data_IF_536061484209
#
_entry.id   IF_536061484209
#
_cell.length_a   1.000
_cell.length_b   1.000
_cell.length_c   1.000
_cell.angle_alpha   90.00
_cell.angle_beta   90.00
_cell.angle_gamma   90.00
#
_symmetry.space_group_name_H-M   'P 1'
#
loop_
_entity.id
_entity.type
_entity.pdbx_description
1 polymer ?
#
# COMPACT_ATOMS: atom_id res chain seq x y z
N UNK A 1 7.78 10.29 8.12
CA UNK A 1 7.28 11.17 7.43
C UNK A 1 5.35 11.14 7.71
N UNK A 2 4.56 12.14 8.20
CA UNK A 2 3.49 12.00 8.43
C UNK A 2 2.54 12.05 7.56
N UNK A 3 2.55 12.26 6.27
CA UNK A 3 1.79 12.35 5.10
C UNK A 3 2.02 11.00 4.65
N UNK A 4 3.50 10.25 4.79
CA UNK A 4 3.34 9.17 3.97
C UNK A 4 2.82 8.19 5.04
N UNK A 5 2.56 8.48 6.31
CA UNK A 5 2.07 7.52 6.79
C UNK A 5 0.02 7.33 6.76
N UNK A 6 -0.23 8.56 6.88
CA UNK A 6 -1.95 8.59 6.36
C UNK A 6 -2.03 8.34 4.97
N UNK A 7 -1.13 8.20 3.99
CA UNK A 7 -1.41 7.81 2.65
C UNK A 7 -1.02 6.10 2.58
N UNK A 8 -0.10 5.53 3.59
CA UNK A 8 0.08 4.14 3.92
C UNK A 8 -1.52 3.83 4.75
N UNK A 9 -1.93 4.82 5.34
CA UNK A 9 -3.22 3.93 6.06
C UNK A 9 -4.42 3.75 5.22
N UNK A 10 -4.60 5.13 4.30
CA UNK A 10 -5.10 4.78 2.81
C UNK A 10 -5.09 3.23 1.88
N UNK A 11 -4.14 3.42 2.40
CA UNK A 11 -3.47 2.10 0.74
C UNK A 11 -4.15 0.83 1.59
N UNK A 12 -3.61 0.82 2.80
CA UNK A 12 -4.11 -0.64 3.78
C UNK A 12 -5.53 -0.82 3.58
N UNK A 13 -6.49 0.57 3.67
CA UNK A 13 -7.53 0.08 3.98
C UNK A 13 -8.46 -0.08 2.76
N UNK A 14 -7.88 -0.23 1.49
CA UNK A 14 -8.10 -0.51 0.32
C UNK A 14 -7.62 -2.06 -0.04
N UNK A 15 -6.79 -2.22 0.87
CA UNK A 15 -6.21 -3.89 0.83
C UNK A 15 -7.28 -4.42 1.74
N UNK A 16 -7.70 -3.82 3.21
CA UNK A 16 -8.50 -4.70 4.05
C UNK A 16 -9.93 -4.77 3.42
N UNK A 17 -10.60 -4.23 2.29
CA UNK A 17 -11.79 -4.57 1.31
C UNK A 17 -11.56 -5.29 0.12
N UNK A 18 -10.55 -5.80 -0.01
CA UNK A 18 -10.60 -7.26 -0.87
C UNK A 18 -10.69 -8.45 -0.61
N UNK A 19 -11.35 -8.77 -1.15
CA UNK A 19 -12.33 -10.55 -0.80
C UNK A 19 -10.96 -11.21 -0.84
N UNK A 20 -10.30 -12.21 0.07
CA UNK A 20 -9.24 -13.12 0.05
C UNK A 20 -8.17 -12.62 0.56
N UNK A 21 -8.07 -11.28 1.02
CA UNK A 21 -7.14 -10.43 1.74
C UNK A 21 -6.85 -10.72 3.09
N UNK A 22 -6.14 -11.02 3.47
CA UNK A 22 -6.12 -10.71 5.14
C UNK A 22 -4.53 -10.95 6.03
N UNK A 23 -4.71 -9.96 7.35
CA UNK A 23 -3.69 -9.65 8.16
C UNK A 23 -2.67 -8.62 7.46
N UNK A 24 -3.28 -7.42 7.10
CA UNK A 24 -2.67 -6.77 6.79
C UNK A 24 -1.61 -5.82 7.33
N UNK A 25 -0.51 -5.85 7.29
CA UNK A 25 0.62 -5.64 8.27
C UNK A 25 1.46 -4.61 6.99
N UNK A 26 1.46 -2.58 7.59
CA UNK A 26 1.74 -1.95 6.99
C UNK A 26 3.63 -1.82 7.73
N UNK A 27 4.81 -1.28 7.24
CA UNK A 27 5.98 -0.72 7.51
C UNK A 27 6.04 0.58 6.55
N UNK A 28 6.73 1.39 6.65
CA UNK A 28 7.83 2.39 6.14
C UNK A 28 8.66 2.60 5.98
N UNK A 29 9.66 2.68 5.55
CA UNK A 29 10.79 2.68 5.29
C UNK A 29 11.41 4.11 4.01
N UNK A 30 12.14 4.95 4.67
CA UNK A 30 11.99 6.41 3.84
C UNK A 30 10.83 6.55 2.69
N UNK A 31 11.16 6.49 1.10
CA UNK A 31 10.28 6.97 0.34
C UNK A 31 9.24 5.20 -0.14
N UNK A 32 9.60 4.20 0.93
CA UNK A 32 9.37 2.65 0.15
C UNK A 32 8.09 2.57 1.69
N UNK A 33 6.89 2.43 1.18
CA UNK A 33 5.73 2.33 1.58
C UNK A 33 5.43 -0.05 1.44
N UNK A 34 5.65 -0.67 2.62
CA UNK A 34 5.46 -1.91 2.68
C UNK A 34 4.16 -2.29 3.06
N UNK A 35 3.34 -3.31 2.47
CA UNK A 35 1.97 -4.11 3.17
C UNK A 35 2.81 -6.07 3.20
N UNK A 36 2.61 -6.63 4.36
CA UNK A 36 2.41 -7.63 4.13
C UNK A 36 0.98 -8.28 4.80
N UNK A 37 0.60 -9.46 3.61
CA UNK A 37 -0.49 -9.74 4.20
C UNK A 37 -0.85 -11.19 3.58
N UNK A 38 -1.77 -12.37 4.04
CA UNK A 38 -2.20 -13.39 3.24
C UNK A 38 -3.33 -13.35 2.58
N UNK A 39 -2.95 -14.14 1.70
CA UNK A 39 -3.80 -14.20 0.38
C UNK A 39 -4.56 -15.45 0.20
N UNK A 40 -6.06 -15.31 -0.23
CA UNK A 40 -6.22 -16.82 -0.30
C UNK A 40 -6.42 -17.22 -1.68
N UNK A 41 -6.32 -16.43 -3.25
CA UNK A 41 -6.18 -17.73 -4.47
C UNK A 41 -4.92 -15.85 -4.91
N UNK A 42 -4.95 -16.34 -6.41
CA UNK A 42 -4.23 -15.51 -7.15
C UNK A 42 -5.06 -14.04 -7.66
N UNK A 43 -5.82 -14.63 -7.70
CA UNK A 43 -7.71 -13.64 -8.33
C UNK A 43 -7.25 -12.36 -7.46
N UNK A 44 -6.34 -12.23 -6.19
CA UNK A 44 -6.88 -11.35 -5.35
C UNK A 44 -5.68 -10.17 -6.15
N UNK A 45 -4.97 -10.11 -7.34
CA UNK A 45 -4.02 -9.16 -8.09
C UNK A 45 -4.60 -8.50 -8.50
N UNK A 46 -5.80 -9.32 -9.30
CA UNK A 46 -6.32 -8.16 -10.55
C UNK A 46 -7.29 -7.57 -9.63
N UNK A 47 -7.47 -7.81 -8.21
CA UNK A 47 -8.42 -6.89 -7.70
C UNK A 47 -7.84 -5.89 -7.24
N UNK A 48 -6.92 -5.75 -6.70
CA UNK A 48 -4.85 -5.14 -6.25
C UNK A 48 -4.85 -4.17 -7.49
N UNK A 49 -4.77 -4.07 -8.84
CA UNK A 49 -4.09 -3.75 -9.94
C UNK A 49 -5.83 -2.90 -10.00
N UNK A 50 -6.60 -2.83 -9.88
CA UNK A 50 -8.51 -2.23 -10.12
C UNK A 50 -8.18 -1.09 -9.12
N UNK A 51 -8.33 -1.17 -7.78
CA UNK A 51 -8.44 -0.58 -6.55
C UNK A 51 -7.21 0.42 -6.10
N UNK A 52 -6.06 -0.15 -6.52
CA UNK A 52 -4.53 0.59 -5.66
C UNK A 52 -4.21 1.33 -7.08
N UNK A 53 -3.64 2.48 -6.91
CA UNK A 53 -2.78 3.26 -7.62
C UNK A 53 -1.53 2.73 -8.40
N UNK A 54 -1.15 2.86 -9.63
CA UNK A 54 0.03 2.38 -10.35
C UNK A 54 1.57 2.08 -9.27
N UNK A 55 2.57 1.53 -9.88
CA UNK A 55 3.94 1.52 -9.32
C UNK A 55 3.99 0.93 -8.31
N UNK A 56 3.31 -0.71 -7.91
CA UNK A 56 3.74 -1.70 -6.84
C UNK A 56 4.07 -2.98 -7.11
N UNK A 57 5.34 -3.31 -6.35
CA UNK A 57 6.03 -4.37 -6.95
C UNK A 57 5.31 -5.68 -5.32
N UNK A 58 5.28 -6.89 -6.40
CA UNK A 58 4.34 -7.76 -5.35
C UNK A 58 6.02 -8.49 -5.32
N UNK A 59 6.45 -9.24 -3.94
CA UNK A 59 7.08 -10.07 -3.62
C UNK A 59 6.66 -11.32 -2.49
N UNK A 60 6.48 -12.40 -3.85
CA UNK A 60 6.29 -13.57 -3.07
C UNK A 60 7.30 -14.47 -1.80
N UNK A 61 6.59 -14.48 -0.72
CA UNK A 61 7.86 -15.31 -0.18
C UNK A 61 7.81 -16.17 -0.06
N UNK A 62 9.16 -17.26 0.57
CA UNK A 62 8.51 -18.86 0.35
C UNK A 62 7.91 -19.58 1.19
N UNK A 63 7.10 -18.93 1.91
CA UNK A 63 6.02 -19.65 2.90
C UNK A 63 4.55 -19.08 1.70
N UNK A 64 3.96 -20.38 2.16
CA UNK A 64 2.71 -20.72 1.26
C UNK A 64 1.75 -19.45 1.65
N UNK A 65 1.23 -18.69 0.96
CA UNK A 65 0.13 -17.68 1.20
C UNK A 65 0.17 -16.43 1.76
N UNK A 66 1.98 -15.68 1.82
CA UNK A 66 2.06 -14.56 2.68
C UNK A 66 2.78 -13.69 1.14
N UNK A 67 2.29 -12.36 0.88
CA UNK A 67 3.05 -11.62 0.21
C UNK A 67 3.67 -10.10 0.73
N UNK A 68 4.24 -9.91 0.01
CA UNK A 68 4.43 -8.16 0.30
C UNK A 68 4.67 -7.12 -0.29
N UNK A 69 3.91 -6.57 -0.96
CA UNK A 69 3.58 -5.42 -1.47
C UNK A 69 4.29 -4.17 -1.28
N UNK A 70 5.19 -3.63 -2.28
CA UNK A 70 6.30 -2.86 -2.06
C UNK A 70 5.63 -1.71 -2.89
N UNK A 71 5.48 -0.09 -2.38
CA UNK A 71 5.82 1.13 -3.38
C UNK A 71 6.16 1.68 -2.82
N UNK A 72 7.21 2.26 -4.42
CA UNK A 72 8.50 3.04 -4.13
C UNK A 72 8.04 4.56 -4.36
N UNK A 73 7.62 5.26 -3.57
CA UNK A 73 7.29 6.74 -4.02
C UNK A 73 8.22 7.67 -4.39
N UNK A 74 8.55 7.97 -5.64
CA UNK A 74 9.53 9.32 -6.13
C UNK A 74 9.05 10.26 -5.18
N UNK A 75 10.46 11.03 -5.85
CA UNK A 75 10.53 12.27 -4.86
C UNK A 75 9.40 13.32 -4.96
N UNK A 76 8.76 13.21 -6.38
CA UNK A 76 7.84 14.20 -7.22
C UNK A 76 6.72 13.97 -6.18
N UNK A 77 6.06 12.68 -6.25
CA UNK A 77 5.10 11.71 -5.71
C UNK A 77 5.50 12.16 -3.89
N UNK A 78 5.96 12.03 -3.34
CA UNK A 78 6.48 12.79 -1.95
C UNK A 78 5.80 14.10 -1.91
N UNK A 79 6.64 14.83 -2.46
CA UNK A 79 6.02 16.39 -2.62
C UNK A 79 4.59 16.43 -3.00
N UNK A 80 4.07 16.06 -3.90
CA UNK A 80 2.58 16.01 -4.02
C UNK A 80 1.92 15.45 -3.03
N UNK A 81 2.07 14.50 -2.29
CA UNK A 81 1.58 13.73 -0.88
C UNK A 81 1.40 14.59 -0.05
N UNK A 82 2.43 15.43 0.33
CA UNK A 82 2.76 16.29 1.19
C UNK A 82 1.90 17.49 1.38
N UNK A 83 1.72 18.05 0.12
CA UNK A 83 0.61 18.93 0.18
C UNK A 83 -0.65 18.65 0.33
N UNK A 84 -0.99 17.61 -0.68
CA UNK A 84 -2.25 16.92 -0.19
C UNK A 84 -2.90 16.61 1.10
N UNK A 85 -1.54 16.34 2.03
CA UNK A 85 -1.88 16.28 3.43
C UNK A 85 -2.66 17.62 4.02
N UNK A 86 -1.47 18.46 3.84
CA UNK A 86 -1.65 19.96 4.20
C UNK A 86 -3.20 20.27 4.19
N UNK A 87 -3.61 20.30 2.86
CA UNK A 87 -4.65 21.01 2.52
C UNK A 87 -6.05 19.77 3.13
N UNK A 88 -5.59 19.22 3.30
CA UNK A 88 -6.36 18.11 4.06
C UNK A 88 -6.76 18.53 5.61
N UNK A 89 -5.56 18.79 5.93
CA UNK A 89 -5.58 19.58 7.60
C UNK A 89 -6.16 20.93 7.80
N UNK A 90 -6.44 21.57 6.82
CA UNK A 90 -7.41 22.99 6.92
C UNK A 90 -8.39 22.52 6.88
N UNK A 91 -9.17 21.72 6.08
CA UNK A 91 -10.20 21.30 6.11
C UNK A 91 -11.19 20.51 8.00
#
# INVERSE_FOLDING_TARGET
MKHLEVYSKEIAQRLKTIKGISSVIRYNDGLTLHFSFWFENYEVFNEIERQLPPNWYVSFTQRDKIVVLKYNISQEQNEFLAEQYLIKKQK
#
